data_IF_120909062421
#
_entry.id   IF_120909062421
#
_cell.length_a   1.000
_cell.length_b   1.000
_cell.length_c   1.000
_cell.angle_alpha   90.00
_cell.angle_beta   90.00
_cell.angle_gamma   90.00
#
_symmetry.space_group_name_H-M   'P 1'
#
loop_
_entity.id
_entity.type
_entity.pdbx_description
1 polymer ?
#
# COMPACT_ATOMS: atom_id res chain seq x y z
N UNK A 1 11.42 -16.37 10.25
CA UNK A 1 10.08 -17.08 10.94
C UNK A 1 9.50 -15.88 11.40
N UNK A 2 10.11 -15.77 12.77
CA UNK A 2 9.51 -14.92 14.12
C UNK A 2 9.57 -13.13 13.02
N UNK A 3 10.06 -12.59 12.20
CA UNK A 3 10.58 -11.55 11.99
C UNK A 3 9.27 -11.44 11.00
N UNK A 4 9.41 -12.49 9.71
CA UNK A 4 8.29 -12.53 8.56
C UNK A 4 6.71 -12.72 9.66
N UNK A 5 6.98 -13.25 10.75
CA UNK A 5 5.41 -13.11 11.23
C UNK A 5 5.17 -12.01 11.96
N UNK A 6 6.16 -11.28 12.65
CA UNK A 6 5.84 -10.27 13.00
C UNK A 6 5.36 -9.05 12.12
N UNK A 7 6.29 -8.83 11.04
CA UNK A 7 5.69 -8.06 9.60
C UNK A 7 4.53 -8.25 9.10
N UNK A 8 4.50 -9.85 9.30
CA UNK A 8 2.83 -9.95 8.84
C UNK A 8 1.77 -9.69 8.92
N UNK A 9 1.88 -10.32 10.11
CA UNK A 9 1.06 -9.55 11.84
C UNK A 9 0.73 -7.87 11.64
N UNK A 10 1.99 -7.82 11.78
CA UNK A 10 1.60 -6.14 12.17
C UNK A 10 1.50 -5.40 10.67
N UNK A 11 1.46 -5.72 9.65
CA UNK A 11 0.80 -5.33 8.16
C UNK A 11 -0.16 -6.12 7.94
N UNK A 12 -1.34 -6.59 9.09
CA UNK A 12 -2.14 -7.56 8.66
C UNK A 12 -3.28 -6.70 9.60
N UNK A 13 -2.70 -5.70 10.77
CA UNK A 13 -3.21 -5.36 12.03
C UNK A 13 -2.95 -3.40 12.00
N UNK A 14 -1.88 -3.30 11.62
CA UNK A 14 -2.16 -1.98 10.79
C UNK A 14 -3.32 -1.66 9.56
N UNK A 15 -4.26 -2.60 9.16
CA UNK A 15 -4.58 -2.35 7.80
C UNK A 15 -6.14 -2.46 7.73
N UNK A 16 -7.07 -1.80 9.46
CA UNK A 16 -8.17 -1.47 8.90
C UNK A 16 -8.36 -0.22 9.70
N UNK A 17 -7.43 0.58 10.05
CA UNK A 17 -7.91 1.81 10.20
C UNK A 17 -7.84 3.39 9.22
N UNK A 18 -7.74 2.76 7.74
CA UNK A 18 -7.63 3.93 6.93
C UNK A 18 -8.90 3.78 5.81
N UNK A 19 -10.41 2.96 6.03
CA UNK A 19 -11.41 3.14 5.52
C UNK A 19 -11.97 4.41 5.86
N UNK A 20 -11.60 5.15 6.48
CA UNK A 20 -12.29 6.46 7.13
C UNK A 20 -11.52 7.37 5.92
N UNK A 21 -13.06 8.03 4.72
CA UNK A 21 -12.69 9.17 4.05
C UNK A 21 -11.68 9.85 4.69
N UNK A 22 -10.93 10.85 3.47
CA UNK A 22 -10.36 11.50 3.86
C UNK A 22 -11.37 12.77 3.75
N UNK A 23 -12.24 12.74 4.94
CA UNK A 23 -13.49 13.97 4.83
C UNK A 23 -12.95 15.12 5.17
N UNK A 24 -13.04 16.10 4.01
CA UNK A 24 -12.91 17.48 3.68
C UNK A 24 -13.93 17.96 4.49
N UNK A 25 -13.90 17.52 6.04
CA UNK A 25 -14.42 18.36 6.91
C UNK A 25 -14.08 19.05 8.40
N UNK A 26 -12.41 19.31 7.69
CA UNK A 26 -11.96 20.38 8.49
C UNK A 26 -12.82 21.55 8.62
N UNK A 27 -13.51 21.95 7.63
CA UNK A 27 -14.94 23.16 8.13
C UNK A 27 -15.62 23.27 9.00
N UNK A 28 -16.33 21.63 9.24
CA UNK A 28 -17.71 21.43 9.89
C UNK A 28 -17.36 21.01 11.51
N UNK A 29 -15.83 20.94 12.09
CA UNK A 29 -15.41 20.49 13.07
C UNK A 29 -15.49 22.10 14.03
N UNK A 30 -14.77 23.17 13.25
CA UNK A 30 -15.22 24.44 13.04
C UNK A 30 -16.22 25.33 13.93
N UNK A 31 -17.31 24.56 12.84
CA UNK A 31 -18.62 25.53 12.88
C UNK A 31 -19.17 24.74 14.52
N UNK A 32 -19.04 23.49 14.69
CA UNK A 32 -19.44 23.06 15.55
C UNK A 32 -18.90 23.26 17.09
N UNK A 33 -17.49 23.86 17.04
CA UNK A 33 -16.76 24.60 18.47
C UNK A 33 -17.43 26.45 19.02
N UNK A 34 -18.56 26.47 17.87
CA UNK A 34 -19.06 27.77 18.40
C UNK A 34 -20.56 27.60 18.96
N UNK A 35 -20.59 26.50 18.92
CA UNK A 35 -22.34 25.87 19.75
C UNK A 35 -22.30 25.08 21.41
N UNK A 36 -22.31 25.65 22.32
CA UNK A 36 -22.77 24.89 23.38
C UNK A 36 -22.17 24.03 24.25
N UNK A 37 -20.80 25.09 24.78
CA UNK A 37 -20.29 24.39 26.64
C UNK A 37 -21.89 23.78 27.17
N UNK A 38 -21.71 22.50 27.21
CA UNK A 38 -22.75 21.68 29.00
C UNK A 38 -21.62 21.08 29.06
N UNK A 39 -21.11 20.53 30.55
CA UNK A 39 -20.49 19.87 31.44
C UNK A 39 -21.64 18.64 31.78
N UNK A 40 -21.14 17.79 31.02
CA UNK A 40 -21.88 16.00 31.64
C UNK A 40 -21.02 15.34 31.66
N UNK A 41 -21.26 14.32 32.63
CA UNK A 41 -20.06 12.97 33.15
C UNK A 41 -19.41 12.86 31.89
N UNK A 42 -17.93 12.86 32.16
CA UNK A 42 -17.09 12.23 31.01
C UNK A 42 -17.42 10.66 30.56
N UNK A 43 -18.33 10.29 29.60
CA UNK A 43 -18.44 9.28 29.06
C UNK A 43 -16.58 8.83 28.61
N UNK A 44 -16.25 7.56 28.92
CA UNK A 44 -15.11 7.28 28.49
C UNK A 44 -14.56 7.44 27.01
N UNK A 45 -13.23 7.78 26.66
CA UNK A 45 -13.30 7.61 25.44
C UNK A 45 -13.12 6.39 25.03
N UNK A 46 -13.83 6.32 23.37
CA UNK A 46 -13.89 4.87 23.17
C UNK A 46 -12.63 3.77 22.90
N UNK A 47 -11.07 4.82 23.16
CA UNK A 47 -9.97 4.34 23.39
C UNK A 47 -9.53 4.01 24.49
N UNK A 48 -10.47 4.14 25.61
CA UNK A 48 -10.23 4.12 26.96
C UNK A 48 -11.43 2.93 26.85
N UNK A 49 -12.47 2.62 26.76
CA UNK A 49 -12.96 1.78 26.40
C UNK A 49 -12.33 0.60 25.76
N UNK A 50 -11.94 0.51 24.70
CA UNK A 50 -10.70 -1.02 24.12
C UNK A 50 -9.62 -0.98 25.39
N UNK A 51 -8.72 -0.12 26.00
CA UNK A 51 -8.16 -0.05 26.74
C UNK A 51 -8.54 -1.30 28.19
N UNK A 52 -9.84 -0.82 28.42
CA UNK A 52 -10.31 -1.32 29.80
C UNK A 52 -10.76 -2.83 29.29
N UNK A 53 -11.38 -2.98 27.84
CA UNK A 53 -11.36 -4.56 27.28
C UNK A 53 -10.11 -4.97 26.97
N UNK A 54 -9.31 -4.44 26.97
CA UNK A 54 -7.92 -5.26 26.74
C UNK A 54 -7.16 -5.64 28.08
N UNK A 55 -7.55 -4.92 29.49
CA UNK A 55 -6.89 -5.65 30.24
C UNK A 55 -7.81 -6.29 30.85
N UNK A 56 -9.05 -6.42 30.88
CA UNK A 56 -10.37 -6.88 31.29
C UNK A 56 -9.90 -8.83 30.80
N UNK A 57 -9.77 -8.77 29.38
CA UNK A 57 -8.86 -9.95 28.51
C UNK A 57 -7.85 -10.68 29.77
N UNK A 58 -6.86 -9.75 29.45
CA UNK A 58 -5.56 -10.17 29.56
C UNK A 58 -5.33 -10.67 31.09
N UNK A 59 -6.58 -9.79 32.09
CA UNK A 59 -6.75 -10.39 33.56
C UNK A 59 -7.42 -12.06 33.55
N UNK A 60 -8.20 -12.17 32.57
CA UNK A 60 -9.35 -13.20 32.12
C UNK A 60 -8.21 -14.32 31.93
N UNK A 61 -7.00 -13.96 30.82
CA UNK A 61 -6.06 -14.91 30.38
C UNK A 61 -5.01 -15.52 31.73
N UNK A 62 -4.59 -14.64 32.70
CA UNK A 62 -4.21 -14.72 33.50
C UNK A 62 -4.65 -16.18 34.38
N UNK A 63 -6.17 -15.77 34.66
CA UNK A 63 -6.87 -16.99 35.54
C UNK A 63 -7.13 -17.87 35.06
N UNK A 64 -7.72 -18.24 33.90
CA UNK A 64 -8.11 -19.52 32.95
C UNK A 64 -6.90 -20.20 32.35
N UNK A 65 -7.23 -21.52 32.65
CA UNK A 65 -6.74 -22.48 31.91
C UNK A 65 -7.44 -22.77 30.86
N UNK A 66 -6.94 -22.45 29.85
CA UNK A 66 -6.63 -22.39 28.25
C UNK A 66 -7.94 -22.93 27.22
N UNK A 67 -9.11 -22.43 28.07
CA UNK A 67 -10.33 -23.20 26.84
C UNK A 67 -11.01 -21.65 26.35
N UNK A 68 -10.51 -20.32 26.57
CA UNK A 68 -11.20 -18.98 25.67
C UNK A 68 -10.16 -18.05 25.65
N UNK A 69 -9.09 -18.41 25.29
CA UNK A 69 -7.99 -17.16 24.61
C UNK A 69 -7.87 -17.15 23.61
N UNK A 70 -8.81 -17.85 22.78
CA UNK A 70 -8.69 -17.88 21.49
C UNK A 70 -10.20 -16.93 20.83
N UNK A 71 -10.99 -17.21 21.61
CA UNK A 71 -12.45 -16.25 21.79
C UNK A 71 -12.12 -15.17 22.15
N UNK A 72 -11.29 -15.25 23.07
CA UNK A 72 -11.27 -13.59 23.98
C UNK A 72 -10.13 -12.94 22.65
N UNK A 73 -9.17 -13.67 22.44
CA UNK A 73 -8.37 -12.72 21.69
C UNK A 73 -9.22 -12.37 19.80
N UNK A 74 -10.14 -13.05 19.35
CA UNK A 74 -10.84 -12.37 18.44
C UNK A 74 -11.86 -11.34 18.45
N UNK A 75 -12.52 -11.83 20.15
CA UNK A 75 -13.13 -9.90 20.36
C UNK A 75 -12.82 -9.24 20.35
N UNK A 76 -11.33 -9.12 20.80
CA UNK A 76 -10.41 -8.15 21.03
C UNK A 76 -10.16 -7.39 19.84
N UNK A 77 -9.80 -8.44 18.58
CA UNK A 77 -9.46 -8.13 17.14
C UNK A 77 -11.16 -7.23 17.01
N UNK A 78 -11.99 -7.89 17.04
CA UNK A 78 -13.34 -7.15 16.53
C UNK A 78 -13.32 -5.66 17.14
N UNK A 79 -13.53 -6.13 18.28
CA UNK A 79 -13.63 -4.61 19.26
C UNK A 79 -12.19 -3.33 17.98
N UNK A 80 -10.80 -3.52 18.21
CA UNK A 80 -10.25 -3.07 17.59
C UNK A 80 -10.15 -2.54 15.69
N UNK A 81 -11.29 -3.70 15.39
CA UNK A 81 -12.14 -3.03 14.01
C UNK A 81 -13.03 -1.77 13.73
N UNK A 82 -13.31 -1.70 15.02
CA UNK A 82 -14.82 -1.18 14.98
C UNK A 82 -14.01 0.58 15.28
N UNK A 83 -12.28 0.49 15.78
CA UNK A 83 -12.27 2.02 15.70
C UNK A 83 -11.89 2.53 14.55
N UNK A 84 -12.57 4.20 14.74
CA UNK A 84 -12.73 4.82 13.70
C UNK A 84 -11.11 5.71 13.39
N UNK A 85 -10.33 5.95 12.64
CA UNK A 85 -9.25 6.20 12.22
C UNK A 85 -8.56 7.48 13.27
N UNK A 86 -9.39 8.71 13.85
CA UNK A 86 -8.86 9.11 15.25
C UNK A 86 -8.56 8.52 16.45
N UNK A 87 -9.69 7.48 16.26
CA UNK A 87 -9.37 6.48 17.93
C UNK A 87 -8.06 5.19 17.78
N UNK A 88 -7.98 5.23 16.19
CA UNK A 88 -6.81 4.22 16.44
C UNK A 88 -5.23 4.99 15.86
N UNK A 89 -5.66 6.31 15.75
CA UNK A 89 -3.92 7.05 15.94
C UNK A 89 -3.80 7.63 17.16
N UNK A 90 -5.25 7.93 18.06
CA UNK A 90 -5.07 8.32 19.63
C UNK A 90 -4.32 6.53 20.47
N UNK A 91 -4.51 5.61 19.88
CA UNK A 91 -4.10 4.44 20.33
C UNK A 91 -3.45 4.06 20.07
N UNK A 92 -2.46 4.34 18.45
CA UNK A 92 -1.66 4.21 18.20
C UNK A 92 -0.09 4.94 18.98
N UNK A 93 -0.62 5.89 18.87
CA UNK A 93 0.27 7.23 19.89
C UNK A 93 0.48 6.74 21.49
N UNK A 94 -0.57 6.13 22.27
CA UNK A 94 -0.76 5.21 23.51
C UNK A 94 0.21 4.04 23.18
N UNK A 95 0.73 3.41 22.21
CA UNK A 95 1.19 2.29 22.31
C UNK A 95 2.74 2.54 22.01
N UNK A 96 2.60 3.34 21.12
CA UNK A 96 4.09 4.57 20.86
C UNK A 96 4.82 4.82 22.22
N UNK A 97 4.08 5.53 22.94
CA UNK A 97 4.37 6.13 24.44
C UNK A 97 4.65 5.24 25.40
N UNK A 98 3.49 4.33 25.23
CA UNK A 98 3.94 3.46 26.97
C UNK A 98 4.23 1.75 26.63
N UNK A 99 3.77 1.16 25.20
CA UNK A 99 4.36 0.29 24.78
C UNK A 99 4.10 -0.89 25.43
N UNK A 100 2.85 -1.37 25.85
CA UNK A 100 1.56 -1.98 25.60
C UNK A 100 0.55 -1.88 25.76
N UNK A 101 -0.22 -2.79 25.79
CA UNK A 101 -1.76 -3.20 25.08
C UNK A 101 -1.87 -2.91 23.67
N UNK A 102 -0.64 -3.92 23.04
CA UNK A 102 -0.86 -3.98 21.63
C UNK A 102 -1.81 -5.44 21.92
N UNK A 103 -2.76 -5.16 20.44
CA UNK A 103 -3.70 -6.60 19.78
C UNK A 103 -2.98 -8.06 19.95
N UNK A 104 -1.35 -7.90 19.49
CA UNK A 104 -0.41 -8.90 19.75
C UNK A 104 0.01 -9.44 21.00
N UNK A 105 0.13 -8.70 21.78
CA UNK A 105 0.38 -8.97 23.37
C UNK A 105 -0.32 -10.06 23.93
N UNK A 106 -1.58 -10.22 23.43
CA UNK A 106 -2.46 -10.92 23.67
C UNK A 106 -2.72 -11.96 23.18
N UNK A 107 -1.84 -12.51 21.63
CA UNK A 107 -2.22 -13.29 20.70
C UNK A 107 -2.11 -14.64 21.47
N UNK A 108 -2.71 -15.80 21.24
CA UNK A 108 -2.93 -16.92 21.79
C UNK A 108 -1.72 -17.76 21.20
N UNK A 109 -1.15 -18.50 22.38
CA UNK A 109 -0.09 -19.15 22.11
C UNK A 109 -0.23 -20.24 21.18
N UNK A 110 0.93 -21.08 20.48
CA UNK A 110 0.80 -21.74 19.53
C UNK A 110 0.54 -23.26 19.65
N UNK A 111 0.15 -23.67 20.40
CA UNK A 111 -0.80 -24.94 21.27
C UNK A 111 -2.64 -24.21 21.31
N UNK A 112 -3.03 -22.84 20.83
CA UNK A 112 -3.99 -22.79 20.89
C UNK A 112 -4.40 -22.31 19.67
N UNK A 113 -3.43 -22.30 18.48
CA UNK A 113 -4.05 -22.14 17.05
C UNK A 113 -4.97 -23.12 16.19
N UNK A 114 -4.76 -24.35 16.42
CA UNK A 114 -5.57 -25.06 16.11
C UNK A 114 -7.24 -24.61 16.28
N UNK A 115 -7.45 -24.34 17.51
CA UNK A 115 -8.68 -23.69 18.46
C UNK A 115 -9.27 -22.43 17.46
N UNK A 116 -7.94 -21.93 17.39
CA UNK A 116 -7.93 -20.04 17.06
C UNK A 116 -8.59 -20.43 15.42
N UNK A 117 -7.94 -21.10 14.90
CA UNK A 117 -7.82 -21.48 13.18
C UNK A 117 -9.70 -21.50 13.07
N UNK A 118 -10.00 -22.99 13.89
CA UNK A 118 -11.11 -23.47 14.06
C UNK A 118 -12.34 -22.57 13.90
N UNK A 119 -12.27 -21.53 15.03
CA UNK A 119 -13.30 -20.25 15.09
C UNK A 119 -12.93 -19.26 14.28
N UNK A 120 -11.87 -18.78 13.16
CA UNK A 120 -12.01 -18.79 12.24
C UNK A 120 -12.74 -18.46 10.88
N UNK A 121 -12.50 -20.39 10.84
CA UNK A 121 -12.92 -21.15 9.99
C UNK A 121 -14.71 -20.72 10.08
N UNK A 122 -15.10 -20.62 11.13
CA UNK A 122 -16.72 -20.59 11.50
C UNK A 122 -17.02 -19.13 11.52
N UNK A 123 -16.60 -18.14 10.95
CA UNK A 123 -16.62 -16.90 10.86
C UNK A 123 -17.51 -16.77 9.45
N UNK A 124 -18.64 -16.29 9.37
CA UNK A 124 -19.50 -15.89 8.53
C UNK A 124 -19.46 -14.22 7.69
N UNK A 125 -18.41 -13.46 7.19
CA UNK A 125 -18.77 -12.06 6.78
C UNK A 125 -19.95 -11.74 5.84
N UNK A 126 -20.61 -11.09 6.39
CA UNK A 126 -22.41 -10.50 6.00
C UNK A 126 -21.50 -9.59 4.96
N UNK A 127 -20.76 -8.53 4.90
CA UNK A 127 -20.37 -7.91 3.99
C UNK A 127 -19.13 -8.17 3.59
N UNK A 128 -18.94 -7.10 2.09
CA UNK A 128 -17.77 -7.75 1.45
C UNK A 128 -16.47 -7.11 1.78
N UNK A 129 -16.34 -6.63 2.80
CA UNK A 129 -15.31 -5.75 3.76
C UNK A 129 -14.72 -6.99 4.92
N UNK A 130 -15.98 -7.59 5.11
CA UNK A 130 -15.87 -8.65 6.51
C UNK A 130 -15.49 -9.85 5.93
N UNK A 131 -15.74 -10.23 4.57
CA UNK A 131 -15.31 -11.63 3.83
C UNK A 131 -13.45 -11.19 3.69
N UNK A 132 -13.40 -9.98 3.59
CA UNK A 132 -11.89 -9.51 3.05
C UNK A 132 -11.32 -9.60 4.47
N UNK A 133 -11.60 -9.18 5.65
CA UNK A 133 -11.40 -9.18 7.18
C UNK A 133 -10.90 -10.90 7.54
N UNK A 134 -12.18 -11.50 6.96
CA UNK A 134 -11.87 -12.99 7.52
C UNK A 134 -10.82 -13.56 6.94
N UNK A 135 -10.67 -13.09 5.35
CA UNK A 135 -9.28 -14.16 4.48
C UNK A 135 -8.01 -13.61 4.99
N UNK A 136 -7.65 -12.10 5.22
CA UNK A 136 -6.27 -11.88 6.21
C UNK A 136 -6.44 -12.28 7.50
N UNK A 137 -7.46 -13.02 8.44
CA UNK A 137 -6.95 -13.79 9.21
C UNK A 137 -6.90 -15.48 8.84
N UNK A 138 -7.34 -15.61 8.24
CA UNK A 138 -7.16 -17.42 7.32
C UNK A 138 -6.05 -16.98 6.84
N UNK A 139 -5.29 -16.15 6.13
CA UNK A 139 -3.81 -16.02 6.02
C UNK A 139 -3.19 -16.11 7.02
N UNK A 140 -3.12 -15.20 7.94
CA UNK A 140 -2.58 -15.36 9.00
C UNK A 140 -2.00 -16.48 9.59
N UNK A 141 -3.59 -17.27 10.19
CA UNK A 141 -3.31 -18.43 10.51
C UNK A 141 -2.34 -19.47 9.35
N UNK A 142 -2.88 -19.54 7.91
CA UNK A 142 -2.00 -20.51 7.43
C UNK A 142 -0.71 -19.82 7.01
N UNK A 143 -0.19 -19.04 7.68
CA UNK A 143 1.16 -18.77 7.71
C UNK A 143 1.93 -19.17 9.18
N UNK A 144 1.34 -18.47 9.55
CA UNK A 144 1.85 -19.33 11.22
C UNK A 144 1.65 -21.17 11.16
N UNK A 145 0.55 -21.56 10.96
CA UNK A 145 0.54 -23.15 10.60
C UNK A 145 0.98 -24.05 9.53
N UNK A 146 2.19 -22.59 8.69
CA UNK A 146 3.02 -23.07 6.85
C UNK A 146 2.40 -23.91 6.57
N UNK A 147 1.09 -23.63 5.94
CA UNK A 147 -0.13 -24.87 5.04
C UNK A 147 0.62 -23.23 3.60
N UNK A 148 1.49 -24.12 3.30
CA UNK A 148 1.57 -22.74 2.01
C UNK A 148 0.23 -23.06 0.89
N UNK A 149 -0.16 -24.36 0.77
CA UNK A 149 -1.20 -24.67 -0.55
C UNK A 149 -2.40 -23.94 -0.01
N UNK A 150 -2.75 -23.86 1.40
CA UNK A 150 -3.61 -23.03 1.81
C UNK A 150 -3.41 -21.34 2.20
N UNK A 151 -1.88 -21.26 1.73
CA UNK A 151 -1.95 -20.02 1.40
C UNK A 151 -2.28 -19.35 0.22
N UNK A 152 -2.09 -20.15 -0.83
CA UNK A 152 -1.99 -19.80 -2.37
C UNK A 152 -3.43 -19.72 -2.46
N UNK A 153 -4.30 -20.83 -1.93
CA UNK A 153 -5.83 -20.31 -2.05
C UNK A 153 -6.53 -19.23 -1.54
N UNK A 154 -5.35 -19.06 -0.57
CA UNK A 154 -6.53 -17.99 0.28
C UNK A 154 -6.01 -16.27 -0.23
N UNK A 155 -5.15 -16.25 -0.57
CA UNK A 155 -4.47 -15.08 -1.81
C UNK A 155 -5.55 -14.90 -2.99
N UNK A 156 -5.78 -16.08 -3.63
CA UNK A 156 -6.92 -16.59 -4.80
C UNK A 156 -7.73 -15.43 -4.08
N UNK A 157 -8.51 -16.21 -3.70
CA UNK A 157 -9.41 -15.62 -2.81
C UNK A 157 -9.93 -14.38 -2.58
N UNK A 158 -8.80 -13.87 -1.78
CA UNK A 158 -8.93 -12.72 -1.62
C UNK A 158 -8.47 -11.51 -2.81
N UNK A 159 -7.66 -11.96 -3.59
CA UNK A 159 -7.53 -11.43 -4.79
C UNK A 159 -9.15 -10.73 -5.40
N UNK A 160 -10.06 -11.72 -5.64
CA UNK A 160 -11.02 -11.88 -6.03
C UNK A 160 -11.79 -11.10 -5.43
N UNK A 161 -11.97 -11.45 -4.10
CA UNK A 161 -12.92 -10.65 -3.20
C UNK A 161 -12.88 -9.16 -3.08
N UNK A 162 -11.31 -9.06 -3.27
CA UNK A 162 -10.85 -7.25 -3.64
C UNK A 162 -11.45 -6.31 -4.82
N UNK A 163 -11.96 -7.32 -5.69
CA UNK A 163 -12.47 -6.69 -6.53
C UNK A 163 -13.68 -6.37 -6.81
N UNK A 164 -14.35 -6.92 -5.18
CA UNK A 164 -16.03 -6.18 -4.97
C UNK A 164 -16.23 -5.40 -4.02
N UNK A 165 -15.30 -4.75 -3.74
CA UNK A 165 -15.22 -3.11 -2.46
C UNK A 165 -15.18 -2.12 -3.40
N UNK A 166 -15.29 -0.74 -2.96
CA UNK A 166 -14.89 0.44 -3.49
C UNK A 166 -13.97 0.38 -3.93
N UNK A 167 -13.73 1.81 -4.95
CA UNK A 167 -12.71 1.75 -5.19
C UNK A 167 -11.43 2.47 -4.48
N UNK A 168 -11.45 2.95 -3.47
CA UNK A 168 -10.50 3.34 -2.41
C UNK A 168 -10.19 2.30 -1.71
N UNK A 169 -10.93 1.35 -0.92
CA UNK A 169 -10.60 0.30 -0.07
C UNK A 169 -10.20 -1.10 -1.21
N UNK A 170 -10.56 -0.61 -2.50
CA UNK A 170 -9.62 -1.55 -3.48
C UNK A 170 -8.38 -1.54 -3.79
N UNK A 171 -8.18 -0.17 -4.13
CA UNK A 171 -6.80 0.34 -4.21
C UNK A 171 -5.78 0.22 -2.92
N UNK A 172 -6.70 0.16 -1.60
CA UNK A 172 -5.95 -0.23 -0.43
C UNK A 172 -5.32 -1.79 -0.22
N UNK A 173 -7.13 -2.24 -0.13
CA UNK A 173 -6.26 -4.17 -0.17
C UNK A 173 -5.63 -4.48 -1.22
N UNK A 174 -5.60 -4.02 -2.60
CA UNK A 174 -4.70 -4.55 -3.64
C UNK A 174 -3.29 -4.30 -3.21
N UNK A 175 -2.73 -2.65 -2.68
CA UNK A 175 -1.41 -2.87 -1.87
C UNK A 175 -0.81 -3.26 -0.85
N UNK A 176 -1.70 -3.47 -0.05
CA UNK A 176 -1.79 -4.73 0.74
C UNK A 176 -1.20 -6.33 0.51
N UNK A 177 -2.16 -6.46 -0.19
CA UNK A 177 -1.72 -8.22 -0.77
C UNK A 177 -0.82 -7.96 -1.35
N UNK A 178 -0.17 -6.97 -2.29
CA UNK A 178 0.79 -6.99 -3.15
C UNK A 178 2.33 -7.06 -2.09
N UNK A 179 2.19 -5.89 -0.73
CA UNK A 179 3.28 -6.12 -0.07
C UNK A 179 3.94 -7.71 0.38
N UNK A 180 2.78 -8.32 0.74
CA UNK A 180 2.60 -9.78 1.47
C UNK A 180 3.42 -11.09 0.14
N UNK A 181 2.90 -11.08 -0.95
CA UNK A 181 3.15 -11.82 -1.82
C UNK A 181 4.41 -11.85 -2.03
N UNK A 182 5.06 -11.09 -1.61
CA UNK A 182 6.91 -11.55 -1.92
C UNK A 182 7.22 -12.03 -0.26
N UNK A 183 7.08 -11.85 0.47
CA UNK A 183 6.92 -12.58 2.00
C UNK A 183 7.11 -13.60 2.20
N UNK A 184 5.35 -14.08 1.66
CA UNK A 184 5.20 -15.10 1.67
C UNK A 184 5.44 -16.49 0.20
N UNK A 185 6.06 -15.38 -0.46
CA UNK A 185 7.56 -16.56 -1.69
C UNK A 185 6.55 -16.73 -2.13
N UNK A 186 5.48 -16.48 -2.31
CA UNK A 186 4.52 -17.31 -3.77
C UNK A 186 4.23 -16.13 -4.83
N UNK A 187 4.63 -17.38 -5.55
CA UNK A 187 4.06 -17.29 -7.23
C UNK A 187 2.78 -17.69 -7.66
N UNK A 188 2.06 -16.25 -7.72
CA UNK A 188 0.47 -16.86 -7.99
C UNK A 188 0.41 -16.63 -9.58
N UNK A 189 0.06 -17.74 -10.37
CA UNK A 189 0.21 -18.29 -11.73
C UNK A 189 -0.82 -16.81 -12.57
N UNK A 190 -0.33 -16.20 -13.03
CA UNK A 190 -1.31 -15.25 -14.00
C UNK A 190 -1.50 -14.24 -13.03
N UNK A 191 -0.63 -13.89 -12.11
CA UNK A 191 -0.79 -12.31 -11.21
C UNK A 191 0.04 -11.61 -11.61
N UNK A 192 -0.13 -10.16 -11.84
CA UNK A 192 0.31 -9.30 -12.53
C UNK A 192 0.91 -9.00 -10.96
N UNK A 193 2.37 -8.65 -10.93
CA UNK A 193 3.27 -7.96 -9.99
C UNK A 193 2.34 -6.73 -9.21
N UNK A 194 2.05 -6.29 -8.40
CA UNK A 194 0.76 -5.40 -7.84
C UNK A 194 1.36 -4.08 -8.43
N UNK A 195 2.89 -3.67 -7.89
CA UNK A 195 3.57 -2.17 -9.08
C UNK A 195 2.95 -2.58 -9.94
N UNK A 196 2.67 -3.03 -11.08
CA UNK A 196 2.20 -3.24 -12.40
C UNK A 196 0.73 -3.14 -12.31
N UNK A 197 -0.35 -3.93 -11.60
CA UNK A 197 -1.22 -3.14 -11.26
C UNK A 197 -1.54 -2.25 -10.98
N UNK A 198 -1.03 -1.21 -9.72
CA UNK A 198 -1.15 0.11 -9.60
C UNK A 198 -1.00 0.96 -10.69
N UNK A 199 0.77 0.42 -11.62
CA UNK A 199 0.62 1.03 -12.75
C UNK A 199 -0.06 1.32 -14.00
N UNK A 200 -1.19 -0.05 -14.40
CA UNK A 200 -1.96 -0.04 -15.22
C UNK A 200 -3.46 1.15 -14.92
N UNK A 201 -3.66 0.98 -13.17
CA UNK A 201 -5.07 2.01 -12.79
C UNK A 201 -4.56 2.96 -12.93
N UNK A 202 -3.54 3.49 -12.42
CA UNK A 202 -2.94 5.04 -12.39
C UNK A 202 -2.82 5.49 -13.99
N UNK A 203 -2.59 4.63 -15.21
CA UNK A 203 -2.65 5.13 -16.36
C UNK A 203 -3.75 5.07 -17.41
N UNK A 204 -4.76 4.47 -16.60
CA UNK A 204 -6.05 4.13 -17.00
C UNK A 204 -6.66 5.94 -16.13
N UNK A 205 -6.44 5.87 -15.38
CA UNK A 205 -7.00 7.14 -14.15
C UNK A 205 -6.33 8.60 -15.35
N UNK A 206 -5.00 8.31 -15.55
CA UNK A 206 -4.55 9.42 -15.91
C UNK A 206 -5.05 9.73 -17.76
N UNK A 207 -5.71 8.72 -18.72
CA UNK A 207 -6.33 9.18 -19.64
C UNK A 207 -7.68 9.85 -19.62
N UNK A 208 -8.24 9.49 -18.13
CA UNK A 208 -9.72 10.38 -17.93
C UNK A 208 -9.70 11.65 -17.95
N UNK A 209 -8.28 12.19 -17.11
CA UNK A 209 -8.19 13.37 -16.75
C UNK A 209 -7.12 14.85 -18.12
N UNK A 210 -7.99 15.89 -17.96
CA UNK A 210 -7.36 16.73 -19.51
C UNK A 210 -6.07 17.63 -18.18
N UNK A 211 -5.81 17.05 -16.90
CA UNK A 211 -4.83 17.37 -16.82
C UNK A 211 -3.44 16.56 -16.36
N UNK A 212 -2.52 16.86 -16.05
CA UNK A 212 -0.74 15.97 -16.55
C UNK A 212 -0.87 15.53 -15.17
N UNK A 213 -0.84 14.19 -15.05
CA UNK A 213 -0.92 13.23 -13.79
C UNK A 213 0.55 12.46 -13.66
N UNK A 214 1.16 12.82 -12.57
CA UNK A 214 2.74 11.90 -12.55
C UNK A 214 2.75 10.51 -12.27
N UNK A 215 3.36 10.08 -12.69
CA UNK A 215 3.25 8.37 -12.72
C UNK A 215 4.38 8.01 -12.22
N UNK A 216 4.78 7.51 -10.72
CA UNK A 216 6.11 6.70 -10.72
C UNK A 216 5.81 5.21 -11.40
N UNK A 217 6.99 5.24 -12.37
CA UNK A 217 7.62 4.25 -12.91
C UNK A 217 7.71 3.14 -11.86
N UNK A 218 7.30 1.81 -11.80
CA UNK A 218 8.18 0.81 -11.03
C UNK A 218 9.55 0.17 -11.94
N UNK A 219 10.11 -0.43 -11.73
CA UNK A 219 11.59 -1.39 -12.40
C UNK A 219 10.83 -2.43 -12.98
N UNK A 220 10.33 -2.04 -13.88
CA UNK A 220 9.53 -3.10 -14.89
C UNK A 220 10.30 -4.73 -15.42
N UNK A 221 11.66 -4.11 -15.73
CA UNK A 221 12.77 -5.34 -15.92
C UNK A 221 12.35 -6.37 -15.29
N UNK A 222 12.48 -6.06 -13.89
CA UNK A 222 12.61 -6.61 -12.60
C UNK A 222 11.87 -7.74 -12.38
N UNK A 223 9.98 -6.48 -12.43
CA UNK A 223 9.16 -7.37 -12.01
C UNK A 223 8.41 -7.82 -13.04
N UNK A 224 8.20 -8.02 -14.44
CA UNK A 224 7.43 -8.44 -15.50
C UNK A 224 8.94 -9.00 -16.76
N UNK A 225 10.23 -8.70 -16.44
CA UNK A 225 11.20 -9.12 -17.37
C UNK A 225 11.21 -8.40 -19.00
N UNK A 226 12.39 -7.58 -19.81
CA UNK A 226 12.66 -6.93 -20.76
C UNK A 226 11.58 -6.94 -21.77
N UNK A 227 10.87 -8.23 -22.09
CA UNK A 227 9.91 -8.39 -23.57
C UNK A 227 8.53 -7.61 -22.64
N UNK A 228 8.04 -7.70 -21.52
CA UNK A 228 7.18 -7.46 -21.42
C UNK A 228 6.71 -6.04 -20.66
N UNK A 229 7.84 -5.56 -20.27
CA UNK A 229 8.24 -4.03 -19.59
C UNK A 229 8.35 -3.00 -20.90
N UNK A 230 9.01 -3.72 -22.40
CA UNK A 230 9.34 -3.06 -23.42
C UNK A 230 7.86 -3.00 -23.76
N UNK A 231 6.34 -3.91 -23.67
CA UNK A 231 5.24 -3.49 -24.26
C UNK A 231 4.57 -2.25 -23.49
N UNK A 232 4.76 -2.65 -22.09
CA UNK A 232 4.28 -1.97 -21.00
C UNK A 232 5.09 -0.17 -21.30
N UNK A 233 6.18 -0.06 -21.43
CA UNK A 233 6.82 1.06 -21.70
C UNK A 233 5.94 1.82 -22.75
N UNK A 234 6.00 1.06 -24.21
CA UNK A 234 5.50 1.56 -25.46
C UNK A 234 3.89 2.01 -25.17
N UNK A 235 3.00 1.44 -24.18
CA UNK A 235 1.97 1.45 -23.98
C UNK A 235 1.41 2.78 -23.49
N UNK A 236 2.55 2.70 -22.00
CA UNK A 236 2.97 4.00 -21.00
C UNK A 236 3.22 5.24 -22.32
N UNK A 237 4.43 5.01 -23.03
CA UNK A 237 4.66 6.64 -23.94
C UNK A 237 3.30 7.14 -24.96
N UNK A 238 2.70 6.26 -25.14
CA UNK A 238 1.27 6.29 -25.93
C UNK A 238 0.21 6.73 -24.90
N UNK A 239 0.29 6.93 -23.65
CA UNK A 239 -0.90 7.80 -22.86
C UNK A 239 -1.03 9.19 -22.78
N UNK A 240 -1.90 9.62 -23.14
CA UNK A 240 -1.88 11.33 -22.79
C UNK A 240 -1.64 11.65 -21.73
N UNK A 241 -1.43 13.12 -21.30
CA UNK A 241 -1.37 13.51 -19.90
C UNK A 241 -0.57 12.97 -18.93
N UNK A 242 0.65 12.08 -18.66
CA UNK A 242 0.99 11.14 -18.10
C UNK A 242 2.71 12.02 -18.04
N UNK A 243 3.27 12.78 -17.09
CA UNK A 243 4.57 12.84 -16.26
C UNK A 243 4.91 11.59 -15.84
N UNK A 244 6.30 11.19 -16.07
CA UNK A 244 6.52 9.73 -15.95
C UNK A 244 7.78 10.06 -15.04
N UNK A 245 7.47 9.67 -13.57
CA UNK A 245 8.82 9.71 -12.71
C UNK A 245 9.76 7.90 -12.92
N UNK A 246 11.05 8.62 -12.74
CA UNK A 246 11.77 6.92 -12.49
C UNK A 246 12.65 7.04 -11.68
N UNK A 247 12.82 8.28 -10.43
CA UNK A 247 13.29 8.71 -9.51
C UNK A 247 13.09 7.78 -8.47
N UNK A 248 12.49 6.20 -8.57
CA UNK A 248 12.41 5.11 -7.65
C UNK A 248 12.83 3.57 -8.20
N UNK A 249 13.50 3.96 -9.15
CA UNK A 249 13.77 2.75 -10.12
C UNK A 249 15.30 2.35 -9.91
N UNK A 250 15.23 1.02 -9.42
CA UNK A 250 16.76 0.62 -8.30
C UNK A 250 17.28 0.20 -9.30
N UNK A 251 16.79 -0.13 -10.25
CA UNK A 251 17.98 -0.25 -11.48
C UNK A 251 17.70 0.33 -12.71
N UNK A 252 19.12 0.10 -13.35
CA UNK A 252 19.36 0.95 -14.76
C UNK A 252 18.60 0.66 -15.95
N UNK A 253 17.98 -0.84 -16.01
CA UNK A 253 17.41 -1.72 -16.79
C UNK A 253 16.10 -0.98 -17.13
N UNK A 254 15.40 -0.75 -16.38
CA UNK A 254 14.34 -0.03 -16.76
C UNK A 254 14.28 1.02 -17.47
N UNK A 255 15.57 1.87 -16.62
CA UNK A 255 15.70 3.16 -17.23
C UNK A 255 16.60 3.26 -18.53
N UNK A 256 17.07 2.29 -18.79
CA UNK A 256 17.52 2.29 -20.24
C UNK A 256 17.25 1.50 -21.14
N UNK A 257 15.94 0.66 -20.69
CA UNK A 257 14.96 0.34 -21.76
C UNK A 257 14.39 1.52 -21.59
N UNK A 258 13.83 2.42 -21.32
CA UNK A 258 12.82 3.21 -21.34
C UNK A 258 13.52 4.46 -22.04
N UNK A 259 14.55 4.92 -21.83
CA UNK A 259 15.35 5.75 -22.77
C UNK A 259 15.40 5.09 -24.11
N UNK A 260 15.90 4.28 -24.84
CA UNK A 260 15.81 3.15 -25.99
C UNK A 260 14.44 3.32 -26.56
N UNK A 261 13.29 2.68 -26.08
CA UNK A 261 12.35 2.53 -26.75
C UNK A 261 12.08 4.50 -26.93
N UNK A 262 11.99 5.31 -25.80
CA UNK A 262 11.58 7.19 -26.19
C UNK A 262 12.28 7.48 -27.20
N UNK A 263 13.69 7.09 -27.65
CA UNK A 263 14.33 6.98 -28.88
C UNK A 263 14.02 6.67 -30.03
N UNK A 264 13.32 5.54 -30.38
CA UNK A 264 12.91 4.74 -31.03
C UNK A 264 11.47 5.19 -31.59
N UNK A 265 10.59 5.27 -30.29
CA UNK A 265 9.17 6.62 -30.87
C UNK A 265 9.59 7.25 -30.73
N UNK A 266 10.59 8.42 -30.84
CA UNK A 266 10.31 9.70 -31.20
C UNK A 266 9.39 10.32 -32.03
N UNK A 267 9.31 9.98 -32.84
CA UNK A 267 8.20 11.21 -33.89
C UNK A 267 7.25 10.73 -33.40
N UNK A 268 6.10 9.22 -32.72
CA UNK A 268 5.24 8.71 -31.91
C UNK A 268 5.01 9.46 -30.08
N UNK A 269 5.71 10.27 -30.01
CA UNK A 269 6.10 10.53 -28.82
C UNK A 269 5.29 12.08 -28.60
N UNK A 270 4.36 12.19 -27.70
CA UNK A 270 3.03 13.29 -27.18
C UNK A 270 3.75 14.36 -27.16
N UNK A 271 4.93 14.42 -26.13
CA UNK A 271 5.66 15.13 -25.35
C UNK A 271 7.49 14.73 -24.86
N UNK A 272 7.78 15.53 -24.45
CA UNK A 272 9.38 15.15 -24.58
C UNK A 272 9.50 14.85 -22.79
N UNK A 273 10.06 13.37 -22.51
CA UNK A 273 10.06 13.01 -21.11
C UNK A 273 11.64 13.08 -19.89
N UNK A 274 11.90 14.87 -20.42
CA UNK A 274 13.32 14.86 -19.83
C UNK A 274 13.77 14.21 -18.99
N UNK A 275 12.72 13.88 -17.58
CA UNK A 275 13.36 12.78 -16.70
C UNK A 275 14.62 11.87 -17.20
N UNK A 276 14.17 11.27 -18.75
CA UNK A 276 15.22 9.82 -18.93
C UNK A 276 16.37 10.78 -19.60
N UNK A 277 16.79 11.66 -19.47
CA UNK A 277 17.92 12.00 -19.99
C UNK A 277 19.02 12.47 -18.50
N UNK A 278 18.67 12.36 -17.38
CA UNK A 278 19.21 12.89 -16.27
C UNK A 278 20.46 11.80 -15.40
N UNK A 279 20.05 10.72 -15.41
CA UNK A 279 20.91 9.66 -14.79
C UNK A 279 21.76 8.85 -15.33
N UNK A 280 21.54 9.13 -16.80
CA UNK A 280 22.38 8.61 -17.53
C UNK A 280 22.53 9.34 -18.76
N UNK A 281 23.95 10.03 -18.91
CA UNK A 281 23.91 10.93 -20.51
C UNK A 281 23.59 9.96 -21.27
N UNK A 282 22.53 10.33 -22.02
CA UNK A 282 21.99 10.19 -23.60
C UNK A 282 21.74 10.84 -24.09
N UNK A 283 22.67 11.44 -24.49
CA UNK A 283 22.79 12.87 -25.75
C UNK A 283 21.94 12.41 -26.64
N UNK A 284 22.07 11.13 -27.17
CA UNK A 284 21.23 11.45 -28.52
C UNK A 284 20.00 11.77 -27.64
N UNK A 285 18.92 10.99 -27.26
CA UNK A 285 17.69 11.09 -26.66
C UNK A 285 17.61 12.70 -26.96
N UNK A 286 18.58 13.01 -25.75
CA UNK A 286 18.49 14.93 -25.66
C UNK A 286 18.18 15.64 -26.60
N UNK A 287 19.03 15.71 -27.83
CA UNK A 287 18.95 16.17 -28.93
C UNK A 287 17.85 15.51 -30.02
N UNK A 288 17.41 14.34 -29.91
CA UNK A 288 16.05 13.69 -30.33
C UNK A 288 15.03 14.88 -29.66
N UNK A 289 15.09 14.80 -28.27
CA UNK A 289 13.64 15.49 -27.96
C UNK A 289 13.66 16.96 -28.38
N UNK A 290 15.02 17.85 -28.00
CA UNK A 290 15.23 19.57 -28.34
C UNK A 290 14.99 19.37 -29.99
N UNK A 291 15.26 18.85 -31.33
CA UNK A 291 14.98 18.61 -32.17
C UNK A 291 13.29 18.68 -32.56
N UNK A 292 12.31 17.71 -31.91
CA UNK A 292 11.27 17.31 -31.95
C UNK A 292 10.06 18.63 -30.96
N UNK A 293 10.47 18.53 -30.19
CA UNK A 293 9.69 19.27 -28.83
C UNK A 293 9.89 20.92 -28.71
N UNK A 294 11.08 21.37 -29.29
CA UNK A 294 12.05 22.73 -28.82
C UNK A 294 11.57 23.51 -30.30
N UNK A 295 10.93 23.70 -30.86
CA UNK A 295 10.65 25.12 -31.59
C UNK A 295 10.79 25.99 -31.67
N UNK A 296 12.17 26.54 -31.28
CA UNK A 296 12.80 27.94 -31.05
C UNK A 296 12.74 28.63 -29.84
N UNK A 297 13.37 29.54 -29.44
CA UNK A 297 14.81 28.51 -28.30
C UNK A 297 15.01 29.16 -26.97
N UNK A 298 14.62 27.94 -25.88
CA UNK A 298 14.82 28.24 -24.03
C UNK A 298 15.99 27.86 -23.99
N UNK A 299 17.21 28.62 -25.13
CA UNK A 299 18.36 28.48 -24.55
C UNK A 299 19.23 29.14 -23.82
N UNK A 300 18.57 29.77 -22.77
CA UNK A 300 18.90 30.21 -21.60
C UNK A 300 19.37 29.68 -20.25
N UNK A 301 18.17 28.65 -19.89
CA UNK A 301 18.45 28.23 -18.70
C UNK A 301 19.33 26.65 -18.66
N UNK A 302 19.25 25.95 -20.04
CA UNK A 302 19.79 25.15 -19.84
C UNK A 302 21.88 25.18 -20.13
N UNK A 303 21.84 26.12 -20.58
CA UNK A 303 23.74 26.22 -20.52
C UNK A 303 23.93 26.28 -19.19
N UNK A 304 23.56 27.18 -18.47
CA UNK A 304 23.72 27.87 -17.36
C UNK A 304 23.90 26.37 -16.20
N UNK A 305 23.08 25.56 -16.54
CA UNK A 305 23.11 24.25 -15.66
C UNK A 305 24.52 23.06 -15.93
N UNK A 306 25.04 22.98 -17.41
CA UNK A 306 26.13 22.66 -17.86
C UNK A 306 27.20 23.36 -17.54
N UNK A 307 27.03 24.71 -17.11
CA UNK A 307 27.98 25.52 -16.65
C UNK A 307 28.60 24.95 -15.35
N UNK A 308 27.48 24.93 -14.11
CA UNK A 308 27.91 24.49 -12.53
C UNK A 308 28.60 23.50 -12.54
N UNK A 309 27.95 22.10 -13.20
CA UNK A 309 28.27 20.56 -12.97
C UNK A 309 29.70 20.53 -13.31
N UNK A 310 30.15 21.68 -14.17
CA UNK A 310 31.83 21.77 -14.63
C UNK A 310 32.64 22.03 -13.84
N UNK A 311 32.30 22.93 -12.82
CA UNK A 311 32.92 24.34 -12.07
C UNK A 311 32.85 23.39 -10.92
N UNK A 312 32.35 22.62 -10.32
CA UNK A 312 32.06 21.61 -8.99
C UNK A 312 32.84 20.59 -9.35
N UNK A 313 33.53 20.16 -10.12
CA UNK A 313 35.08 18.84 -10.18
C UNK A 313 35.94 19.73 -10.76
N UNK A 314 36.58 20.67 -10.62
CA UNK A 314 37.89 21.55 -10.55
C UNK A 314 38.19 22.90 -9.41
N UNK A 315 37.24 22.56 -8.58
CA UNK A 315 37.94 23.47 -7.37
C UNK A 315 37.85 22.22 -5.94
#
# INVERSE_FOLDING_TARGET
MRAKLIFIATSAFIFNSYSGEIQCLGANNFLKQVSVQDEEEKSKSPVQEWLAVYEGIKNKNKQNNNAEVSLNWLALYDSYLELNYDNYMELYDYFKKEKKGHLLDLFPEPNKWDELTTLIEKREGNTNKDKVRELHLKLLMSVLNNDIVKQEEIVTELSNQINNLDDSDKRHQNSLLASLIPLLSLEVEGSKPPEIVQLEEDLNQASQYDSPQYINMPDLVTLVGRKEAEKILVKTFKTKNINLSFRFVKGSDTYSLAQKIALKMIAELNKAHWELCFDIPNIELFEAFEKKFVNKPVLVHLKLLKMKSILSWVV
#
